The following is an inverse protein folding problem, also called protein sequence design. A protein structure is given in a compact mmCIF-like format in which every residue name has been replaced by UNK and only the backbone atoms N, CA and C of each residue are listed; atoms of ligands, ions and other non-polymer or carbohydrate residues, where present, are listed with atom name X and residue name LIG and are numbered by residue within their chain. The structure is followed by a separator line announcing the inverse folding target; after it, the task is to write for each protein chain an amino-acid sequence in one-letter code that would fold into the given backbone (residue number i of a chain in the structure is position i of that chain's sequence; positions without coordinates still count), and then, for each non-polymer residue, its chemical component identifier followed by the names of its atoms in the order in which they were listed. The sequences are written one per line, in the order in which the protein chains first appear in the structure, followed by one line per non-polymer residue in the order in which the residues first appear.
data_IF_470352476868
#
_entry.id   IF_470352476868
#
_cell.length_a   1.000
_cell.length_b   1.000
_cell.length_c   1.000
_cell.angle_alpha   90.00
_cell.angle_beta   90.00
_cell.angle_gamma   90.00
#
_symmetry.space_group_name_H-M   'P 1'
#
loop_
_entity.id
_entity.type
_entity.pdbx_description
1 polymer ?
#
# COMPACT_ATOMS: atom_id res chain seq x y z
N UNK A 1 60.06 -25.19 -65.26
CA UNK A 1 59.27 -26.11 -64.85
C UNK A 1 58.86 -25.90 -63.18
N UNK A 2 59.73 -25.38 -62.25
CA UNK A 2 60.26 -25.62 -60.99
C UNK A 2 59.27 -24.36 -60.45
N UNK A 3 59.36 -23.18 -61.23
CA UNK A 3 58.99 -21.90 -60.58
C UNK A 3 57.63 -21.27 -60.38
N UNK A 4 56.90 -22.02 -61.30
CA UNK A 4 55.75 -22.08 -61.50
C UNK A 4 55.14 -22.96 -60.77
N UNK A 5 55.63 -23.83 -59.90
CA UNK A 5 54.73 -24.54 -58.89
C UNK A 5 55.21 -23.85 -57.87
N UNK A 6 55.90 -23.00 -57.64
CA UNK A 6 56.65 -22.33 -55.97
C UNK A 6 55.42 -21.14 -56.36
N UNK A 7 55.12 -21.31 -57.07
CA UNK A 7 54.46 -19.48 -56.79
C UNK A 7 52.27 -19.89 -57.02
N UNK A 8 52.34 -21.04 -57.36
CA UNK A 8 50.90 -21.92 -56.75
C UNK A 8 50.98 -22.06 -55.60
N UNK A 9 52.12 -22.69 -55.01
CA UNK A 9 52.14 -22.64 -53.34
C UNK A 9 51.70 -21.56 -52.39
N UNK A 10 52.94 -20.58 -52.87
CA UNK A 10 52.36 -19.49 -51.87
C UNK A 10 51.00 -18.98 -52.22
N UNK A 11 50.77 -19.00 -53.06
CA UNK A 11 49.36 -17.89 -53.29
C UNK A 11 48.40 -19.37 -52.41
N UNK A 12 48.59 -20.52 -52.66
CA UNK A 12 47.28 -21.36 -52.05
C UNK A 12 47.56 -21.05 -50.62
N UNK A 13 48.90 -21.15 -49.70
CA UNK A 13 48.90 -20.46 -48.26
C UNK A 13 48.61 -19.42 -48.02
N UNK A 14 49.18 -18.42 -49.07
CA UNK A 14 48.08 -16.69 -48.57
C UNK A 14 46.28 -17.06 -48.60
N UNK A 15 45.75 -17.71 -49.06
CA UNK A 15 44.81 -18.07 -49.53
C UNK A 15 43.98 -18.79 -47.97
N UNK A 16 44.64 -19.64 -47.94
CA UNK A 16 44.39 -20.24 -46.13
C UNK A 16 44.77 -19.11 -45.14
N UNK A 17 45.69 -18.68 -45.07
CA UNK A 17 46.03 -17.26 -44.07
C UNK A 17 44.84 -16.38 -44.57
N UNK A 18 44.26 -16.16 -44.89
CA UNK A 18 43.58 -15.23 -45.23
C UNK A 18 42.30 -15.73 -45.08
N UNK A 19 41.69 -16.53 -44.92
CA UNK A 19 40.66 -17.68 -44.76
C UNK A 19 40.79 -17.78 -42.76
N UNK A 20 41.88 -18.37 -42.75
CA UNK A 20 42.14 -18.12 -41.46
C UNK A 20 41.80 -16.77 -40.55
N UNK A 21 42.30 -16.21 -40.96
CA UNK A 21 42.21 -14.34 -40.54
C UNK A 21 40.57 -14.11 -40.37
N UNK A 22 40.38 -14.09 -41.33
CA UNK A 22 38.47 -14.12 -41.26
C UNK A 22 38.02 -15.00 -40.75
N UNK A 23 38.03 -16.04 -40.32
CA UNK A 23 37.51 -17.25 -39.38
C UNK A 23 37.58 -16.65 -37.91
N UNK A 24 38.90 -16.15 -37.75
CA UNK A 24 39.52 -15.89 -36.50
C UNK A 24 38.66 -14.41 -35.49
N UNK A 25 39.05 -13.79 -37.00
CA UNK A 25 37.77 -11.90 -36.80
C UNK A 25 36.29 -12.34 -36.69
N UNK A 26 35.32 -13.17 -37.31
CA UNK A 26 34.40 -12.96 -36.86
C UNK A 26 34.45 -14.02 -35.91
N UNK A 27 34.86 -15.28 -35.24
CA UNK A 27 34.91 -15.48 -33.98
C UNK A 27 34.94 -14.40 -32.92
N UNK A 28 36.21 -13.51 -32.95
CA UNK A 28 36.60 -12.60 -31.78
C UNK A 28 35.11 -11.76 -32.30
N UNK A 29 34.50 -11.62 -33.32
CA UNK A 29 33.54 -10.87 -32.93
C UNK A 29 32.31 -11.10 -32.40
N UNK A 30 32.01 -12.73 -32.39
CA UNK A 30 30.64 -13.43 -31.84
C UNK A 30 30.90 -12.94 -30.55
N UNK A 31 32.22 -13.39 -30.16
CA UNK A 31 32.51 -13.76 -28.62
C UNK A 31 32.12 -12.04 -28.06
N UNK A 32 32.74 -11.23 -28.56
CA UNK A 32 32.44 -9.56 -27.97
C UNK A 32 31.04 -9.07 -27.61
N UNK A 33 30.06 -9.89 -28.96
CA UNK A 33 29.29 -9.52 -28.86
C UNK A 33 28.10 -10.39 -28.08
N UNK A 34 28.68 -11.52 -27.43
CA UNK A 34 28.08 -12.25 -26.75
C UNK A 34 28.68 -11.82 -25.08
N UNK A 35 29.37 -11.40 -24.87
CA UNK A 35 30.39 -10.49 -23.46
C UNK A 35 29.03 -9.32 -23.34
N UNK A 36 29.20 -8.51 -24.50
CA UNK A 36 28.23 -7.46 -24.48
C UNK A 36 26.91 -7.46 -24.08
N UNK A 37 26.43 -8.54 -24.47
CA UNK A 37 24.81 -8.98 -24.53
C UNK A 37 25.27 -9.86 -22.56
N UNK A 38 25.57 -9.96 -22.24
CA UNK A 38 25.97 -11.10 -21.19
C UNK A 38 25.84 -9.35 -20.05
N UNK A 39 27.03 -8.47 -20.30
CA UNK A 39 26.96 -7.41 -19.46
C UNK A 39 25.75 -6.67 -19.46
N UNK A 40 24.90 -6.32 -20.22
CA UNK A 40 23.93 -6.00 -20.67
C UNK A 40 22.73 -6.15 -20.20
N UNK A 41 22.48 -7.49 -19.74
CA UNK A 41 21.57 -8.30 -19.57
C UNK A 41 22.27 -8.14 -17.85
N UNK A 42 23.32 -7.89 -17.31
CA UNK A 42 23.60 -8.54 -16.01
C UNK A 42 23.21 -6.79 -15.54
N UNK A 43 23.56 -5.69 -16.19
CA UNK A 43 23.43 -4.21 -15.58
C UNK A 43 21.68 -3.88 -15.38
N UNK A 44 21.02 -4.45 -16.64
CA UNK A 44 19.56 -4.30 -16.64
C UNK A 44 18.90 -5.00 -15.40
N UNK A 45 19.39 -6.05 -14.72
CA UNK A 45 19.01 -6.76 -13.51
C UNK A 45 19.45 -6.38 -12.28
N UNK A 46 20.67 -5.45 -12.02
CA UNK A 46 21.37 -5.35 -11.23
C UNK A 46 20.45 -3.89 -10.91
N UNK A 47 20.38 -2.87 -12.21
CA UNK A 47 19.52 -1.80 -12.13
C UNK A 47 17.87 -1.88 -11.15
N UNK A 48 17.60 -2.78 -12.00
CA UNK A 48 16.28 -3.41 -11.39
C UNK A 48 16.27 -3.80 -10.15
N UNK A 49 17.25 -4.44 -9.62
CA UNK A 49 17.53 -5.41 -8.46
C UNK A 49 17.39 -4.04 -7.40
N UNK A 50 18.42 -3.00 -7.48
CA UNK A 50 18.98 -1.63 -6.58
C UNK A 50 17.14 -1.13 -6.46
N UNK A 51 16.66 -0.59 -7.47
CA UNK A 51 15.47 -0.11 -7.76
C UNK A 51 14.44 -1.06 -7.10
N UNK A 52 14.31 -2.22 -6.89
CA UNK A 52 13.59 -2.99 -5.64
C UNK A 52 13.56 -2.63 -4.39
N UNK A 53 15.13 -2.02 -4.14
CA UNK A 53 15.19 -1.67 -2.63
C UNK A 53 14.64 0.12 -2.51
N UNK A 54 14.65 0.12 -3.56
CA UNK A 54 13.87 1.93 -3.59
C UNK A 54 12.63 2.13 -2.48
N UNK A 55 12.64 2.51 -1.53
CA UNK A 55 11.12 2.22 -0.89
C UNK A 55 10.49 3.31 -1.92
N UNK A 56 9.43 2.94 -3.09
CA UNK A 56 8.31 3.92 -3.67
C UNK A 56 7.21 4.51 -2.17
N UNK A 57 7.90 5.68 -1.45
CA UNK A 57 7.01 6.00 -0.60
C UNK A 57 5.69 6.21 -1.26
N UNK A 58 5.23 5.61 -0.72
CA UNK A 58 3.73 5.81 -1.17
C UNK A 58 3.00 7.13 -0.31
N UNK A 59 2.28 8.14 -1.14
CA UNK A 59 2.04 9.01 -0.62
C UNK A 59 0.73 8.93 0.84
N UNK A 60 1.66 8.70 1.93
CA UNK A 60 0.08 8.00 2.81
C UNK A 60 -0.17 9.64 3.06
N UNK A 61 -1.76 9.14 3.19
CA UNK A 61 -3.18 9.93 2.87
C UNK A 61 -2.22 10.88 4.65
N UNK A 62 -3.00 12.39 4.60
CA UNK A 62 -2.38 12.61 5.93
C UNK A 62 -2.93 12.24 7.49
N UNK A 63 -1.92 12.01 8.02
CA UNK A 63 -2.70 11.79 9.07
C UNK A 63 -3.44 12.06 10.24
N UNK A 64 -3.62 13.16 9.69
CA UNK A 64 -4.51 14.65 10.79
C UNK A 64 -5.35 14.49 9.59
N UNK A 65 -6.63 14.78 9.92
CA UNK A 65 -7.80 14.82 8.94
C UNK A 65 -9.01 15.76 9.45
N UNK A 66 -9.31 17.00 8.91
CA UNK A 66 -10.49 17.87 9.18
C UNK A 66 -11.32 17.52 8.56
N UNK A 67 -12.46 17.20 9.70
CA UNK A 67 -13.52 16.66 9.11
C UNK A 67 -15.07 17.65 9.96
N UNK A 68 -14.97 18.79 9.91
CA UNK A 68 -15.93 19.50 9.72
C UNK A 68 -16.03 20.24 11.28
N UNK A 69 -16.88 21.26 11.05
CA UNK A 69 -17.37 21.46 12.19
C UNK A 69 -18.50 20.66 13.28
N UNK A 70 -18.29 20.80 14.42
CA UNK A 70 -19.33 20.13 15.84
C UNK A 70 -21.25 20.00 15.39
N UNK A 71 -21.39 21.02 14.71
CA UNK A 71 -22.60 21.93 14.51
C UNK A 71 -23.41 20.98 13.00
N UNK A 72 -22.57 20.64 12.28
CA UNK A 72 -22.53 19.75 11.16
C UNK A 72 -23.07 18.24 11.61
N UNK A 73 -23.16 17.36 12.83
CA UNK A 73 -23.22 16.51 12.95
C UNK A 73 -24.39 16.72 14.05
N UNK A 74 -25.81 15.72 13.55
CA UNK A 74 -26.93 15.52 14.14
C UNK A 74 -26.35 14.44 15.36
N UNK A 75 -27.29 14.68 16.72
CA UNK A 75 -27.16 13.75 17.93
C UNK A 75 -27.37 12.36 17.21
N UNK A 76 -26.53 11.23 17.57
CA UNK A 76 -26.90 9.75 16.97
C UNK A 76 -26.40 9.35 15.70
N UNK A 77 -26.31 10.93 15.35
CA UNK A 77 -25.60 10.45 13.57
C UNK A 77 -24.49 9.22 13.30
N UNK A 78 -23.97 8.91 12.42
CA UNK A 78 -22.76 8.66 12.36
C UNK A 78 -22.51 8.73 10.33
N UNK A 79 -21.33 10.12 10.56
CA UNK A 79 -20.81 10.41 8.91
C UNK A 79 -20.54 9.48 8.61
N UNK A 80 -20.77 8.97 7.13
CA UNK A 80 -20.31 8.33 5.95
C UNK A 80 -19.43 8.72 4.52
N UNK A 81 -19.45 10.13 5.11
CA UNK A 81 -18.34 11.02 3.70
C UNK A 81 -16.94 10.87 3.93
N UNK A 82 -16.12 10.47 4.83
CA UNK A 82 -15.21 10.30 4.92
C UNK A 82 -14.40 8.70 5.13
N UNK A 83 -15.54 8.10 4.82
CA UNK A 83 -15.45 6.36 4.67
C UNK A 83 -14.59 6.15 3.91
N UNK A 84 -14.66 6.56 1.95
CA UNK A 84 -13.49 6.22 1.59
C UNK A 84 -12.24 6.90 0.72
N UNK A 85 -12.34 8.08 1.20
CA UNK A 85 -10.81 8.81 1.51
C UNK A 85 -9.89 8.75 2.54
N UNK A 86 -10.77 8.37 3.93
CA UNK A 86 -9.51 8.45 4.75
C UNK A 86 -9.63 7.21 5.63
N UNK A 87 -10.93 6.48 5.26
CA UNK A 87 -11.21 4.87 5.81
C UNK A 87 -11.52 5.25 7.14
N UNK A 88 -12.95 6.21 7.36
CA UNK A 88 -13.08 6.95 9.24
C UNK A 88 -14.44 6.82 9.03
N UNK A 89 -14.71 6.49 10.31
CA UNK A 89 -16.36 7.53 10.65
C UNK A 89 -16.10 8.05 11.82
N UNK A 90 -16.72 9.41 11.20
CA UNK A 90 -17.23 10.30 12.44
C UNK A 90 -18.58 10.21 13.47
N UNK A 91 -18.46 9.47 14.66
CA UNK A 91 -19.97 9.36 15.30
C UNK A 91 -20.11 10.46 16.54
N UNK A 92 -21.04 10.94 16.40
CA UNK A 92 -21.41 11.83 17.33
C UNK A 92 -22.63 10.79 18.06
N UNK A 93 -22.00 10.69 19.41
CA UNK A 93 -23.42 9.84 20.34
C UNK A 93 -24.75 10.54 20.35
N UNK A 94 -25.69 9.88 21.20
CA UNK A 94 -27.12 10.64 21.65
C UNK A 94 -26.63 11.64 22.91
N UNK A 95 -25.74 11.25 23.56
CA UNK A 95 -24.92 12.39 24.89
C UNK A 95 -24.13 13.21 24.40
N UNK A 96 -24.11 13.16 23.32
CA UNK A 96 -23.13 14.24 22.02
C UNK A 96 -22.08 14.45 21.93
N UNK A 97 -21.56 13.40 22.84
CA UNK A 97 -20.02 12.74 22.40
C UNK A 97 -19.43 12.29 21.40
N UNK A 98 -18.14 13.32 20.47
CA UNK A 98 -17.80 12.31 19.37
C UNK A 98 -16.79 11.10 19.63
N UNK A 99 -16.50 10.36 18.75
CA UNK A 99 -15.33 9.51 18.69
C UNK A 99 -15.12 8.87 17.52
N UNK A 100 -14.54 8.63 16.30
CA UNK A 100 -13.90 8.61 15.67
C UNK A 100 -13.47 7.11 15.23
N UNK A 101 -14.01 6.07 14.43
CA UNK A 101 -13.96 4.90 14.26
C UNK A 101 -13.25 4.51 12.51
N UNK A 102 -12.22 3.69 12.67
CA UNK A 102 -11.55 2.99 11.75
C UNK A 102 -12.85 2.70 10.77
N UNK A 103 -12.76 2.62 9.55
CA UNK A 103 -13.51 2.21 8.69
C UNK A 103 -13.16 0.68 8.19
N UNK A 104 -12.37 -0.17 9.18
CA UNK A 104 -11.38 -0.82 8.40
C UNK A 104 -12.39 -2.75 9.79
N UNK A 105 -12.53 -3.67 8.98
CA UNK A 105 -12.82 -4.47 10.07
C UNK A 105 -11.92 -5.39 10.02
N UNK A 106 -11.85 -5.56 11.87
CA UNK A 106 -10.84 -6.33 12.22
C UNK A 106 -10.71 -7.90 12.20
N UNK A 107 -11.71 -8.27 11.12
CA UNK A 107 -11.41 -9.58 10.49
C UNK A 107 -9.81 -9.43 9.42
N UNK A 108 -10.55 -8.99 8.62
CA UNK A 108 -9.81 -8.75 7.10
C UNK A 108 -9.70 -7.37 6.88
N UNK A 109 -9.74 -6.71 7.31
CA UNK A 109 -9.64 -5.00 6.88
C UNK A 109 -10.79 -4.80 5.74
N UNK A 110 -11.89 -5.68 5.44
CA UNK A 110 -12.84 -4.63 4.47
C UNK A 110 -13.12 -4.05 5.13
N UNK A 111 -14.42 -3.04 4.24
CA UNK A 111 -14.94 -2.00 5.14
C UNK A 111 -16.47 -2.09 4.93
N UNK A 112 -16.84 -1.78 6.49
CA UNK A 112 -18.21 -2.24 7.13
C UNK A 112 -18.98 -1.30 6.10
N UNK A 113 -20.74 -1.33 6.38
CA UNK A 113 -21.49 -0.40 6.21
C UNK A 113 -21.83 -0.12 7.11
N UNK A 114 -22.32 1.41 7.81
CA UNK A 114 -23.52 1.58 8.47
C UNK A 114 -24.97 1.57 7.82
N UNK A 115 -25.83 0.41 8.58
CA UNK A 115 -26.93 0.40 8.51
C UNK A 115 -28.01 0.97 9.40
N UNK A 116 -28.66 2.67 8.92
CA UNK A 116 -28.99 3.09 10.25
C UNK A 116 -30.11 2.76 10.14
N UNK A 117 -31.20 2.51 9.53
CA UNK A 117 -32.02 1.68 10.41
C UNK A 117 -32.73 0.58 11.33
N UNK A 118 -31.15 -0.21 11.20
CA UNK A 118 -30.48 -1.05 12.11
C UNK A 118 -29.95 -0.29 13.01
N UNK A 119 -29.19 0.53 13.01
CA UNK A 119 -28.08 0.84 13.74
C UNK A 119 -27.06 -0.19 14.44
N UNK A 120 -26.40 -0.17 13.33
CA UNK A 120 -25.36 -1.11 13.44
C UNK A 120 -24.48 -0.72 12.33
N UNK A 121 -23.31 -1.46 11.88
CA UNK A 121 -22.27 -1.85 10.89
C UNK A 121 -22.35 -3.12 10.69
N UNK A 122 -22.17 -3.23 9.50
CA UNK A 122 -21.95 -4.48 8.88
C UNK A 122 -21.42 -5.00 7.83
N UNK A 123 -20.35 -5.97 8.17
CA UNK A 123 -19.41 -6.10 7.03
C UNK A 123 -19.41 -7.22 6.18
N UNK A 124 -19.76 -6.69 4.47
CA UNK A 124 -20.28 -6.99 3.79
C UNK A 124 -19.53 -8.44 3.34
N UNK A 125 -17.89 -8.55 3.61
CA UNK A 125 -17.34 -9.68 2.95
C UNK A 125 -17.34 -11.27 3.83
N UNK A 126 -18.07 -11.21 5.38
CA UNK A 126 -17.93 -12.16 5.92
C UNK A 126 -18.87 -12.28 7.30
N UNK A 127 -20.09 -10.90 7.14
CA UNK A 127 -20.90 -10.42 8.32
C UNK A 127 -20.80 -10.24 9.68
N UNK A 128 -19.23 -9.81 9.79
CA UNK A 128 -19.00 -9.19 10.45
C UNK A 128 -20.06 -7.74 11.43
N UNK A 129 -20.70 -7.65 12.70
CA UNK A 129 -21.65 -7.02 13.03
C UNK A 129 -20.78 -6.24 14.09
N UNK A 130 -21.07 -4.71 14.10
CA UNK A 130 -20.93 -4.01 15.46
C UNK A 130 -21.80 -2.96 15.75
N UNK A 131 -21.92 -2.57 16.86
CA UNK A 131 -22.68 -1.59 17.19
C UNK A 131 -22.53 -0.31 16.92
N UNK A 132 -22.66 1.08 16.93
CA UNK A 132 -22.84 2.41 16.64
C UNK A 132 -21.18 2.70 17.52
N UNK A 133 -21.32 2.51 18.88
CA UNK A 133 -19.75 2.69 19.44
C UNK A 133 -18.41 1.67 18.87
N UNK A 134 -18.33 0.89 18.21
CA UNK A 134 -18.03 0.37 17.11
C UNK A 134 -17.38 -1.44 18.02
N UNK A 135 -17.62 -1.51 18.76
CA UNK A 135 -18.20 -2.73 19.56
C UNK A 135 -18.52 -4.30 18.68
N UNK A 136 -18.07 -5.01 18.70
CA UNK A 136 -18.42 -6.24 17.63
C UNK A 136 -19.61 -7.26 18.71
N UNK A 137 -20.70 -7.72 17.90
CA UNK A 137 -21.72 -8.34 18.54
C UNK A 137 -22.18 -9.99 17.54
N UNK A 138 -21.27 -9.92 16.45
CA UNK A 138 -21.18 -11.06 15.50
C UNK A 138 -19.95 -11.22 14.67
N UNK A 139 -19.84 -12.11 15.31
CA UNK A 139 -18.10 -12.79 14.08
C UNK A 139 -18.80 -12.48 12.71
N UNK A 140 -17.40 -13.02 11.94
CA UNK A 140 -16.06 -13.37 12.65
C UNK A 140 -14.96 -12.41 13.32
N UNK A 141 -14.98 -10.95 12.85
CA UNK A 141 -14.42 -10.24 13.40
C UNK A 141 -13.90 -10.31 15.29
N UNK A 142 -12.46 -10.51 15.61
CA UNK A 142 -12.49 -10.99 16.52
C UNK A 142 -12.15 -10.08 17.83
N UNK A 143 -12.25 -8.77 17.64
CA UNK A 143 -12.59 -7.52 18.51
C UNK A 143 -13.14 -6.30 17.97
N UNK A 144 -13.78 -4.94 18.45
CA UNK A 144 -14.14 -3.93 18.14
C UNK A 144 -13.23 -3.35 17.00
N UNK A 145 -14.18 -2.60 16.46
CA UNK A 145 -13.12 -1.46 15.52
C UNK A 145 -12.12 -0.68 16.15
N UNK A 146 -11.13 -0.03 15.42
CA UNK A 146 -10.11 0.86 16.23
C UNK A 146 -10.87 2.30 16.20
N UNK A 147 -10.98 3.02 17.28
CA UNK A 147 -10.80 4.36 17.13
C UNK A 147 -9.38 4.94 16.93
N UNK A 148 -9.30 6.17 16.20
CA UNK A 148 -8.75 7.17 16.32
C UNK A 148 -9.18 8.46 17.05
N UNK A 149 -7.62 9.12 17.73
CA UNK A 149 -8.02 10.28 18.38
C UNK A 149 -8.69 11.29 17.63
N UNK A 150 -9.59 11.75 18.30
CA UNK A 150 -10.62 13.28 17.73
C UNK A 150 -10.05 14.32 18.97
N UNK A 151 -10.17 15.44 18.53
CA UNK A 151 -9.83 16.50 19.07
C UNK A 151 -10.35 18.03 18.58
N UNK A 152 -10.58 19.24 18.94
CA UNK A 152 -11.01 20.51 18.85
C UNK A 152 -9.76 21.41 18.17
N UNK A 153 -9.63 21.71 17.26
CA UNK A 153 -8.77 22.85 16.71
C UNK A 153 -8.84 23.55 17.05
N UNK A 154 -8.09 25.02 17.30
CA UNK A 154 -8.58 26.38 17.57
C UNK A 154 -9.53 27.31 17.27
N UNK A 155 -10.06 26.86 15.89
CA UNK A 155 -10.86 27.12 14.66
C UNK A 155 -12.20 26.90 15.14
N UNK A 156 -12.25 26.01 16.03
CA UNK A 156 -13.43 25.33 15.92
C UNK A 156 -13.74 23.76 15.33
N UNK A 157 -12.92 23.02 14.40
CA UNK A 157 -13.14 22.08 13.09
C UNK A 157 -12.51 21.12 14.56
N UNK A 158 -13.46 19.78 14.15
CA UNK A 158 -12.80 18.58 14.08
C UNK A 158 -11.80 18.37 13.51
N UNK A 159 -10.75 17.32 14.43
CA UNK A 159 -9.78 17.09 13.64
C UNK A 159 -9.31 15.50 14.41
N UNK A 160 -9.49 14.61 13.33
CA UNK A 160 -9.48 13.28 13.38
C UNK A 160 -7.58 12.84 13.41
N UNK A 161 -6.63 12.45 14.24
CA UNK A 161 -5.18 12.06 14.44
C UNK A 161 -5.33 10.25 14.02
N UNK A 162 -5.16 10.51 12.80
CA UNK A 162 -4.95 8.53 12.41
C UNK A 162 -3.34 7.81 13.14
N UNK A 163 -2.47 8.52 13.65
CA UNK A 163 -1.34 8.12 14.05
C UNK A 163 -1.30 7.69 15.25
N UNK A 164 -2.74 7.96 16.09
CA UNK A 164 -2.73 7.91 17.60
C UNK A 164 -4.03 7.07 17.27
N UNK A 165 -3.74 5.58 17.58
CA UNK A 165 -5.26 4.49 17.26
C UNK A 165 -5.01 3.52 18.79
N UNK A 166 -6.67 3.57 19.14
CA UNK A 166 -6.88 3.03 20.03
C UNK A 166 -7.45 1.38 20.06
N UNK A 167 -7.09 0.69 19.96
CA UNK A 167 -7.28 -0.75 19.88
C UNK A 167 -8.36 -1.24 21.00
N UNK A 168 -9.93 -1.49 20.57
CA UNK A 168 -10.32 -2.45 21.35
C UNK A 168 -10.47 -3.78 21.29
N UNK A 169 -10.49 -4.19 22.50
CA UNK A 169 -10.39 -5.50 23.23
C UNK A 169 -11.67 -5.89 23.28
N UNK A 170 -11.58 -7.27 23.00
CA UNK A 170 -12.73 -8.18 23.16
C UNK A 170 -13.11 -8.17 24.59
N UNK A 171 -14.71 -8.11 24.53
CA UNK A 171 -15.37 -8.22 25.87
C UNK A 171 -15.44 -6.87 26.59
N UNK A 172 -14.51 -5.43 26.23
CA UNK A 172 -14.02 -4.83 26.68
C UNK A 172 -15.04 -3.33 26.29
N UNK A 173 -15.88 -2.61 27.04
CA UNK A 173 -15.69 -1.53 26.72
C UNK A 173 -15.28 0.11 26.55
N UNK A 174 -15.23 -0.17 25.12
CA UNK A 174 -14.18 0.97 24.41
C UNK A 174 -14.27 2.46 24.89
N UNK A 175 -15.49 2.71 25.24
CA UNK A 175 -15.41 4.28 25.99
C UNK A 175 -14.83 4.43 27.48
N UNK A 176 -14.64 3.02 28.18
CA UNK A 176 -14.38 3.20 29.29
C UNK A 176 -12.58 2.72 29.40
N UNK A 177 -12.06 2.05 28.33
CA UNK A 177 -11.14 1.47 27.88
C UNK A 177 -10.12 2.84 27.89
N UNK A 178 -10.88 3.65 26.50
CA UNK A 178 -10.14 4.90 26.80
C UNK A 178 -10.81 5.91 26.03
N UNK A 179 -11.06 6.33 27.54
CA UNK A 179 -12.05 7.98 27.49
C UNK A 179 -11.46 8.96 27.02
N UNK A 180 -10.29 9.12 26.31
CA UNK A 180 -9.50 10.17 25.72
C UNK A 180 -9.54 9.64 24.25
N UNK A 181 -10.51 8.99 24.09
CA UNK A 181 -11.03 8.69 22.48
C UNK A 181 -12.21 9.32 22.45
N UNK A 182 -12.62 9.65 23.49
CA UNK A 182 -14.20 10.36 23.43
C UNK A 182 -13.83 11.53 23.60
N UNK A 183 -14.75 12.89 22.52
CA UNK A 183 -14.72 14.44 22.83
C UNK A 183 -15.72 14.68 22.78
N UNK A 184 -16.06 15.80 24.34
CA UNK A 184 -17.18 16.37 24.72
C UNK A 184 -17.02 17.76 23.94
N UNK A 185 -17.78 18.44 23.24
CA UNK A 185 -18.16 19.50 23.05
C UNK A 185 -19.31 20.32 23.23
#
# INVERSE_FOLDING_TARGET
MADVNQTEEMKNVSNVDALLNKIASRRKFIIRLSWAGIIAFLLVNLIAFIRFFYPRVLFEPPSLVKVGKPSEYPLGAVNMEYKYKYRIWVVRNKEGRFFCLSAQCTHLGCTPDWLGIQNKFKCPCHGSGFYQNGENFEGPAPRPLDRYKISLSDKGDLIVDKSVVFKGLFGMNSDELYPESLLKV
#
